data_IF_721263234075
#
_entry.id   IF_721263234075
#
_cell.length_a   1.000
_cell.length_b   1.000
_cell.length_c   1.000
_cell.angle_alpha   90.00
_cell.angle_beta   90.00
_cell.angle_gamma   90.00
#
_symmetry.space_group_name_H-M   'P 1'
#
loop_
_entity.id
_entity.type
_entity.pdbx_description
1 polymer ?
#
# COMPACT_ATOMS: atom_id res chain seq x y z
N UNK A 1 16.97 7.85 -15.85
CA UNK A 1 16.39 7.14 -14.92
C UNK A 1 14.83 7.71 -14.95
N UNK A 2 13.97 7.08 -15.48
CA UNK A 2 12.67 7.52 -15.62
C UNK A 2 12.06 7.12 -14.29
N UNK A 3 12.18 8.17 -12.80
CA UNK A 3 11.28 8.22 -11.76
C UNK A 3 10.07 7.75 -12.22
N UNK A 4 9.63 6.40 -11.48
CA UNK A 4 8.25 6.36 -12.33
C UNK A 4 7.46 7.71 -11.58
N UNK A 5 6.43 7.56 -12.21
CA UNK A 5 5.09 8.77 -11.93
C UNK A 5 4.77 8.16 -10.47
N UNK A 6 5.12 9.15 -9.19
CA UNK A 6 4.49 8.50 -8.15
C UNK A 6 2.99 8.66 -7.70
N UNK A 7 2.12 8.12 -8.44
CA UNK A 7 0.46 8.18 -8.42
C UNK A 7 0.25 8.89 -6.57
N UNK A 8 -0.13 9.84 -6.14
CA UNK A 8 -0.43 10.01 -4.92
C UNK A 8 -1.44 9.01 -4.51
N UNK A 9 -1.17 8.96 -3.59
CA UNK A 9 -1.96 8.29 -2.48
C UNK A 9 -3.21 7.90 -2.94
N UNK A 10 -4.16 9.22 -2.94
CA UNK A 10 -5.79 9.54 -2.96
C UNK A 10 -5.63 9.31 -4.12
N UNK A 11 -5.42 9.02 -4.98
CA UNK A 11 -5.42 8.44 -6.71
C UNK A 11 -5.58 7.11 -6.17
N UNK A 12 -4.72 6.31 -5.48
CA UNK A 12 -4.53 5.08 -5.82
C UNK A 12 -5.93 4.77 -4.95
N UNK A 13 -5.99 5.20 -3.63
CA UNK A 13 -7.10 4.88 -2.70
C UNK A 13 -8.12 4.94 -3.74
N UNK A 14 -8.48 5.82 -4.31
CA UNK A 14 -9.47 6.27 -4.88
C UNK A 14 -10.38 5.65 -6.25
N UNK A 15 -9.09 5.31 -7.08
CA UNK A 15 -9.18 4.01 -8.21
C UNK A 15 -9.61 2.80 -7.87
N UNK A 16 -9.07 2.10 -6.12
CA UNK A 16 -8.94 0.68 -5.55
C UNK A 16 -10.72 0.74 -4.96
N UNK A 17 -10.96 1.99 -4.79
CA UNK A 17 -12.59 1.89 -4.00
C UNK A 17 -13.42 1.80 -5.40
N UNK A 18 -13.10 2.70 -6.41
CA UNK A 18 -14.00 2.76 -7.49
C UNK A 18 -13.76 1.00 -7.99
N UNK A 19 -12.51 0.74 -8.44
CA UNK A 19 -12.52 -1.15 -8.80
C UNK A 19 -13.26 -2.32 -7.77
N UNK A 20 -12.85 -1.73 -6.59
CA UNK A 20 -13.86 -2.49 -5.52
C UNK A 20 -15.77 -2.29 -5.51
N UNK A 21 -15.65 -1.43 -6.12
CA UNK A 21 -17.40 -0.80 -6.14
C UNK A 21 -18.03 -0.84 -4.55
N UNK A 22 -16.53 -0.42 -3.92
CA UNK A 22 -17.27 0.01 -2.67
C UNK A 22 -18.28 0.94 -2.64
N UNK A 23 -19.88 0.12 -1.78
CA UNK A 23 -21.07 0.97 -1.91
C UNK A 23 -21.32 1.75 -0.48
N UNK A 24 -22.57 2.56 -0.83
CA UNK A 24 -22.66 3.54 0.59
C UNK A 24 -23.09 3.10 1.88
N UNK A 25 -23.02 1.76 1.87
CA UNK A 25 -23.14 0.87 2.96
C UNK A 25 -21.62 0.30 3.41
N UNK A 26 -21.32 0.25 2.81
CA UNK A 26 -19.56 -0.34 2.79
C UNK A 26 -18.76 0.92 3.51
N UNK A 27 -18.68 2.13 3.28
CA UNK A 27 -18.38 3.68 3.12
C UNK A 27 -17.62 3.42 4.59
N UNK A 28 -18.07 2.79 5.69
CA UNK A 28 -17.69 3.31 7.21
C UNK A 28 -16.79 2.44 7.46
N UNK A 29 -16.77 0.75 6.43
CA UNK A 29 -15.68 0.21 6.42
C UNK A 29 -14.28 0.46 5.59
N UNK A 30 -14.39 0.57 4.54
CA UNK A 30 -13.92 1.65 3.99
C UNK A 30 -12.80 3.09 4.35
N UNK A 31 -13.39 3.85 5.14
CA UNK A 31 -12.97 4.81 5.48
C UNK A 31 -11.37 3.93 6.32
N UNK A 32 -11.82 2.98 7.25
CA UNK A 32 -10.07 2.58 7.85
C UNK A 32 -9.01 1.33 7.03
N UNK A 33 -9.99 1.06 6.07
CA UNK A 33 -8.99 0.72 4.80
C UNK A 33 -7.90 1.88 4.24
N UNK A 34 -8.90 2.92 3.64
CA UNK A 34 -8.01 4.63 3.32
C UNK A 34 -7.31 4.63 3.91
N UNK A 35 -7.41 5.01 5.32
CA UNK A 35 -6.69 5.46 6.64
C UNK A 35 -5.20 4.51 6.36
N UNK A 36 -4.98 3.58 6.73
CA UNK A 36 -4.12 2.42 6.70
C UNK A 36 -3.36 2.79 5.71
N UNK A 37 -3.91 2.75 3.92
CA UNK A 37 -3.44 2.60 3.23
C UNK A 37 -2.30 4.48 3.30
N UNK A 38 -3.00 5.89 3.41
CA UNK A 38 -2.48 6.64 3.59
C UNK A 38 -1.22 6.97 4.85
N UNK A 39 -1.26 6.21 6.16
CA UNK A 39 -0.41 6.36 6.68
C UNK A 39 0.76 5.17 6.66
N UNK A 40 0.64 4.63 5.96
CA UNK A 40 1.70 3.92 5.16
C UNK A 40 2.41 4.28 4.15
N UNK A 41 1.22 5.46 3.23
CA UNK A 41 2.30 5.80 2.50
C UNK A 41 3.08 6.96 3.07
N UNK A 42 2.65 8.25 3.89
CA UNK A 42 3.48 8.88 4.64
C UNK A 42 4.55 8.29 5.45
N UNK A 43 4.87 6.89 6.07
CA UNK A 43 5.54 6.45 7.19
C UNK A 43 6.92 6.13 6.17
N UNK A 44 6.11 5.44 4.56
CA UNK A 44 7.08 5.09 3.32
C UNK A 44 7.92 6.38 2.95
N UNK A 45 7.13 7.54 2.86
CA UNK A 45 7.95 8.91 2.01
C UNK A 45 8.93 9.44 2.91
N UNK A 46 8.57 9.22 4.32
CA UNK A 46 9.36 9.91 5.17
C UNK A 46 10.90 8.90 5.89
N UNK A 47 10.51 7.70 5.22
CA UNK A 47 11.83 6.79 5.34
C UNK A 47 12.90 7.15 3.94
N UNK A 48 11.77 7.03 3.06
CA UNK A 48 12.68 7.16 1.35
C UNK A 48 13.11 8.88 1.63
N UNK A 49 12.27 9.61 2.32
CA UNK A 49 13.32 10.80 2.68
C UNK A 49 14.18 10.81 3.36
N UNK A 50 14.16 10.77 4.40
CA UNK A 50 15.05 10.19 5.33
C UNK A 50 16.48 9.41 4.52
N UNK A 51 16.06 8.55 3.83
CA UNK A 51 17.33 7.69 3.18
C UNK A 51 18.03 8.90 2.08
N UNK A 52 16.92 9.11 1.35
CA UNK A 52 17.56 10.41 0.24
C UNK A 52 18.89 11.61 0.53
N UNK A 53 18.43 12.49 2.08
CA UNK A 53 19.12 13.16 2.78
C UNK A 53 20.14 12.31 2.84
N UNK A 54 20.19 11.59 3.38
CA UNK A 54 21.51 10.63 4.27
C UNK A 54 22.62 9.89 3.01
N UNK A 55 22.19 9.83 1.88
CA UNK A 55 22.25 9.09 0.91
C UNK A 55 24.04 9.09 0.40
N UNK A 56 24.67 10.33 0.89
CA UNK A 56 26.11 10.94 0.54
C UNK A 56 26.54 10.47 1.89
N UNK A 57 26.08 10.35 3.06
CA UNK A 57 27.20 10.42 4.71
C UNK A 57 26.40 8.89 5.24
N UNK A 58 25.88 8.52 4.88
CA UNK A 58 25.73 6.73 5.23
C UNK A 58 27.04 5.77 5.03
N UNK A 59 27.30 4.85 6.59
CA UNK A 59 28.25 4.16 6.34
C UNK A 59 27.14 3.12 5.80
N UNK A 60 28.29 1.76 5.39
CA UNK A 60 27.42 0.99 4.44
C UNK A 60 26.63 -0.20 5.32
N UNK A 61 27.36 0.06 6.78
CA UNK A 61 26.31 -0.61 7.74
C UNK A 61 24.66 0.50 8.41
N UNK A 62 24.84 1.63 8.13
CA UNK A 62 23.85 2.39 8.21
C UNK A 62 22.51 2.11 7.38
N UNK A 63 23.36 2.08 5.88
CA UNK A 63 22.87 1.83 4.30
C UNK A 63 21.67 0.26 4.64
N UNK A 64 22.18 -1.20 5.04
CA UNK A 64 21.17 -1.55 5.84
C UNK A 64 20.58 -1.76 6.92
N UNK A 65 21.06 -0.91 7.52
CA UNK A 65 19.30 -0.62 8.90
C UNK A 65 18.62 -0.10 8.37
N UNK A 66 19.33 1.09 7.25
CA UNK A 66 17.91 1.95 6.58
C UNK A 66 16.80 0.94 5.80
N UNK A 67 17.38 -0.14 5.08
CA UNK A 67 16.84 -1.02 4.72
C UNK A 67 16.09 -1.91 5.20
N UNK A 68 16.51 -2.40 6.58
CA UNK A 68 16.02 -3.51 7.78
C UNK A 68 14.34 -2.09 7.91
N UNK A 69 14.66 -0.76 8.45
CA UNK A 69 13.29 -0.33 8.93
C UNK A 69 12.26 0.08 7.60
N UNK A 70 12.57 -0.15 6.35
CA UNK A 70 11.74 -0.19 5.31
C UNK A 70 11.05 -1.76 5.45
N UNK A 71 11.48 -2.38 5.37
CA UNK A 71 11.44 -3.88 5.51
C UNK A 71 9.73 -3.96 6.93
N UNK A 72 10.59 -3.92 7.67
CA UNK A 72 9.78 -3.66 9.20
C UNK A 72 8.38 -2.54 9.12
N UNK A 73 8.35 -1.47 8.31
CA UNK A 73 7.69 -0.60 8.05
C UNK A 73 6.66 -0.92 7.16
N UNK A 74 7.05 -1.67 6.18
CA UNK A 74 6.71 -2.48 5.03
C UNK A 74 5.05 -3.40 5.66
N UNK A 75 6.28 -4.32 6.52
CA UNK A 75 5.59 -5.38 6.97
C UNK A 75 4.53 -4.86 8.20
N UNK A 76 4.64 -4.13 9.12
CA UNK A 76 3.49 -3.43 10.51
C UNK A 76 2.68 -2.87 9.03
N UNK A 77 2.68 -2.69 8.17
CA UNK A 77 1.79 -1.67 7.02
C UNK A 77 1.02 -2.84 6.49
N UNK A 78 1.42 -4.20 6.67
CA UNK A 78 0.40 -5.35 5.75
C UNK A 78 -0.08 -5.40 7.27
N UNK A 79 0.66 -5.60 8.63
CA UNK A 79 -0.17 -5.82 9.63
C UNK A 79 -1.44 -5.22 9.86
N UNK A 80 -1.29 -4.03 9.89
CA UNK A 80 -2.11 -3.50 10.28
C UNK A 80 -3.34 -3.26 8.90
N UNK A 81 -3.00 -2.98 7.63
CA UNK A 81 -4.22 -3.05 6.82
C UNK A 81 -4.87 -4.62 6.80
N UNK A 82 -4.57 -5.50 7.14
CA UNK A 82 -5.07 -6.65 6.48
C UNK A 82 -6.78 -6.61 7.69
N UNK A 83 -6.67 -6.84 8.51
CA UNK A 83 -7.79 -6.49 9.63
C UNK A 83 -8.81 -6.10 9.31
N UNK A 84 -8.71 -4.75 8.94
CA UNK A 84 -9.07 -3.21 8.02
C UNK A 84 -9.60 -4.03 7.10
N UNK A 85 -9.12 -4.47 5.79
CA UNK A 85 -9.60 -5.13 4.50
C UNK A 85 -10.41 -6.54 4.60
N UNK A 86 -10.07 -7.42 5.84
CA UNK A 86 -11.14 -8.27 6.27
C UNK A 86 -12.24 -7.95 6.65
N UNK A 87 -12.10 -6.76 7.19
CA UNK A 87 -13.81 -7.06 8.12
C UNK A 87 -14.41 -5.80 6.65
N UNK A 88 -14.24 -5.64 5.80
CA UNK A 88 -14.47 -4.65 4.51
C UNK A 88 -14.61 -6.07 3.62
N UNK A 89 -13.92 -7.20 3.21
CA UNK A 89 -14.38 -8.39 2.24
C UNK A 89 -15.29 -9.13 2.64
N UNK A 90 -15.60 -8.96 4.29
CA UNK A 90 -16.46 -10.09 4.88
C UNK A 90 -18.37 -9.33 4.49
N UNK A 91 -17.93 -8.25 4.47
CA UNK A 91 -19.20 -6.77 3.90
C UNK A 91 -19.47 -7.36 2.20
N UNK A 92 -18.53 -7.71 1.44
CA UNK A 92 -18.92 -7.52 0.06
C UNK A 92 -19.73 -8.97 -0.69
N UNK A 93 -20.46 -8.94 -1.75
CA UNK A 93 -21.28 -9.72 -2.25
C UNK A 93 -19.83 -10.87 -2.78
N UNK A 94 -20.45 -11.73 -3.32
CA UNK A 94 -19.84 -12.67 -3.87
C UNK A 94 -19.07 -12.14 -5.30
N UNK A 95 -19.60 -11.31 -5.66
CA UNK A 95 -19.22 -10.75 -7.53
C UNK A 95 -18.22 -9.85 -6.45
N UNK A 96 -18.57 -8.90 -6.11
CA UNK A 96 -17.34 -8.40 -5.52
C UNK A 96 -16.02 -8.95 -4.85
N UNK A 97 -16.17 -9.96 -3.80
CA UNK A 97 -15.25 -10.91 -3.53
C UNK A 97 -14.37 -11.38 -4.30
N UNK A 98 -15.07 -11.91 -5.68
CA UNK A 98 -14.49 -12.72 -6.38
C UNK A 98 -13.39 -11.22 -7.77
N UNK A 99 -13.76 -10.22 -7.84
CA UNK A 99 -13.24 -9.13 -8.20
C UNK A 99 -12.28 -8.58 -7.28
N UNK A 100 -12.29 -8.56 -6.15
CA UNK A 100 -11.20 -7.91 -5.24
C UNK A 100 -10.45 -8.80 -5.18
N UNK A 101 -10.62 -10.41 -5.31
CA UNK A 101 -9.44 -11.38 -5.17
C UNK A 101 -8.12 -11.56 -6.74
N UNK A 102 -9.59 -10.73 -7.84
CA UNK A 102 -8.70 -10.83 -9.19
C UNK A 102 -8.12 -9.42 -9.08
N UNK A 103 -8.53 -8.61 -8.49
CA UNK A 103 -7.15 -7.26 -8.43
C UNK A 103 -6.14 -7.54 -7.62
N UNK A 104 -6.24 -8.41 -6.86
CA UNK A 104 -5.16 -8.29 -5.66
C UNK A 104 -4.61 -9.78 -5.99
N UNK A 105 -4.69 -10.55 -7.34
CA UNK A 105 -4.01 -11.52 -7.98
C UNK A 105 -3.35 -10.89 -9.39
N UNK A 106 -4.41 -10.50 -9.85
CA UNK A 106 -3.38 -9.27 -10.84
C UNK A 106 -2.47 -8.60 -10.68
N UNK A 107 -2.51 -7.54 -9.61
CA UNK A 107 -1.22 -6.88 -9.02
C UNK A 107 0.00 -7.39 -8.64
N UNK A 108 -0.13 -9.25 -8.17
CA UNK A 108 0.96 -10.15 -8.37
C UNK A 108 1.85 -10.28 -9.58
N UNK A 109 1.21 -10.03 -10.59
CA UNK A 109 1.81 -10.87 -11.81
C UNK A 109 2.61 -9.37 -12.33
N UNK A 110 1.66 -8.48 -12.20
CA UNK A 110 2.35 -7.30 -12.82
C UNK A 110 3.99 -6.24 -12.33
N UNK A 111 4.35 -7.24 -11.36
CA UNK A 111 5.70 -7.11 -10.72
C UNK A 111 7.00 -7.73 -11.29
N UNK A 112 6.11 -8.89 -11.63
CA UNK A 112 7.65 -9.69 -11.98
C UNK A 112 7.78 -9.71 -13.28
N UNK A 113 7.42 -9.23 -14.57
CA UNK A 113 7.19 -8.36 -15.76
C UNK A 113 8.50 -7.67 -15.77
N UNK A 114 9.06 -7.06 -15.00
CA UNK A 114 10.37 -5.89 -14.85
C UNK A 114 11.76 -5.99 -13.81
N UNK A 115 12.04 -7.54 -14.34
CA UNK A 115 13.76 -7.88 -14.25
C UNK A 115 14.49 -7.26 -15.22
#
# INVERSE_FOLDING_TARGET
>A
MTVAAHTPVDTRINNLHARLQITAAQESLWQPVAQVMRDNASTMDSLRQTRTANTNSMSAVDDLRSYGQVVDAHADGIKKLTPAFEALYNSMSDTQKSNADLIFHGDKHHKASKG
#
